data_IF_913942849365
#
_entry.id   IF_913942849365
#
_cell.length_a   1.000
_cell.length_b   1.000
_cell.length_c   1.000
_cell.angle_alpha   90.00
_cell.angle_beta   90.00
_cell.angle_gamma   90.00
#
_symmetry.space_group_name_H-M   'P 1'
#
loop_
_entity.id
_entity.type
_entity.pdbx_description
1 polymer ?
#
# COMPACT_ATOMS: atom_id res chain seq x y z
N UNK A 1 2.55 14.87 15.14
CA UNK A 1 4.44 13.82 15.67
C UNK A 1 5.29 13.19 14.32
N UNK A 2 6.28 13.25 14.43
CA UNK A 2 7.13 12.68 13.43
C UNK A 2 6.94 10.77 13.49
N UNK A 3 6.06 10.92 11.72
CA UNK A 3 5.81 9.17 11.74
C UNK A 3 6.91 8.74 11.78
N UNK A 4 8.47 9.18 12.17
CA UNK A 4 9.23 8.74 11.99
C UNK A 4 10.24 7.87 13.57
N UNK A 5 9.73 9.07 14.45
CA UNK A 5 9.82 8.72 16.02
C UNK A 5 9.34 7.54 17.11
N UNK A 6 8.20 7.50 16.95
CA UNK A 6 7.00 6.59 17.18
C UNK A 6 6.07 5.79 15.97
N UNK A 7 6.24 4.69 16.03
CA UNK A 7 5.20 4.41 15.15
C UNK A 7 3.20 4.47 15.76
N UNK A 8 3.07 5.74 16.14
CA UNK A 8 1.57 6.17 16.71
C UNK A 8 0.90 5.88 15.50
N UNK A 9 1.11 6.05 14.29
CA UNK A 9 -0.19 5.85 12.88
C UNK A 9 -0.58 4.57 12.89
N UNK A 10 0.34 3.57 13.58
CA UNK A 10 -0.05 2.30 13.74
C UNK A 10 -1.40 1.56 14.84
N UNK A 11 -0.92 2.53 15.73
CA UNK A 11 -1.76 2.17 16.54
C UNK A 11 -3.09 2.79 16.65
N UNK A 12 -3.55 4.48 15.84
CA UNK A 12 -4.44 5.11 15.50
C UNK A 12 -4.93 4.50 13.85
N UNK A 13 -4.36 3.45 13.79
CA UNK A 13 -4.96 2.82 12.46
C UNK A 13 -5.07 3.69 10.84
N UNK A 14 -3.98 4.83 11.01
CA UNK A 14 -3.68 5.66 10.17
C UNK A 14 -2.93 5.00 8.49
N UNK A 15 -3.52 5.31 7.78
CA UNK A 15 -2.84 4.58 6.05
C UNK A 15 -2.15 5.10 5.79
N UNK A 16 -1.09 5.21 4.90
CA UNK A 16 0.48 6.00 4.67
C UNK A 16 0.65 5.74 3.21
N UNK A 17 0.29 6.99 2.48
CA UNK A 17 0.57 7.47 1.07
C UNK A 17 2.10 7.70 0.55
N UNK A 18 2.89 6.86 0.28
CA UNK A 18 3.91 7.79 -0.58
C UNK A 18 4.14 7.72 -2.07
N UNK A 19 3.84 8.91 -2.48
CA UNK A 19 3.60 9.41 -3.94
C UNK A 19 5.01 10.17 -3.98
N UNK A 20 4.96 9.78 -5.82
CA UNK A 20 5.84 10.49 -6.49
C UNK A 20 6.32 9.56 -7.68
N UNK A 21 7.16 10.51 -8.59
CA UNK A 21 7.88 10.01 -9.99
C UNK A 21 8.49 8.84 -9.90
N UNK A 22 8.57 8.00 -10.90
CA UNK A 22 9.45 6.48 -10.58
C UNK A 22 11.32 6.60 -9.85
N UNK A 23 11.85 6.14 -9.45
CA UNK A 23 13.11 5.83 -8.66
C UNK A 23 13.21 7.25 -7.91
N UNK A 24 12.25 7.59 -7.49
CA UNK A 24 12.73 8.76 -6.12
C UNK A 24 12.89 8.10 -4.96
N UNK A 25 13.25 6.65 -4.38
CA UNK A 25 13.09 6.23 -3.02
C UNK A 25 11.43 5.75 -2.59
N UNK A 26 10.10 5.87 -3.71
CA UNK A 26 9.12 5.63 -2.59
C UNK A 26 9.06 4.29 -1.59
N UNK A 27 8.93 3.29 -2.33
CA UNK A 27 9.33 1.87 -1.89
C UNK A 27 10.16 2.10 -0.50
N UNK A 28 11.68 2.62 -0.69
CA UNK A 28 12.36 2.47 0.52
C UNK A 28 11.70 3.39 1.50
N UNK A 29 11.40 4.66 1.65
CA UNK A 29 10.55 5.11 2.60
C UNK A 29 9.61 4.22 3.35
N UNK A 30 8.80 3.44 2.17
CA UNK A 30 7.70 2.36 2.92
C UNK A 30 8.30 1.51 3.69
N UNK A 31 9.30 0.77 3.03
CA UNK A 31 9.55 -0.36 4.14
C UNK A 31 10.47 0.64 5.08
N UNK A 32 11.42 1.80 5.43
CA UNK A 32 11.81 2.34 6.39
C UNK A 32 10.88 2.48 7.49
N UNK A 33 9.40 2.94 7.44
CA UNK A 33 8.84 3.05 7.94
C UNK A 33 7.92 1.73 8.44
N UNK A 34 7.68 1.00 7.80
CA UNK A 34 7.95 -0.52 8.11
C UNK A 34 8.82 -1.21 8.87
N UNK A 35 9.74 -0.74 8.70
CA UNK A 35 11.25 -1.53 9.27
C UNK A 35 11.16 -0.78 10.70
N UNK A 36 10.57 0.62 10.64
CA UNK A 36 10.36 1.20 12.22
C UNK A 36 9.36 0.77 12.91
N UNK A 37 8.20 0.50 12.09
CA UNK A 37 6.82 -0.18 12.92
C UNK A 37 7.49 -1.77 13.41
N UNK A 38 8.26 -2.81 12.91
CA UNK A 38 8.91 -3.82 13.29
C UNK A 38 9.29 -3.70 14.76
N UNK A 39 10.44 -2.57 14.73
CA UNK A 39 11.57 -2.25 15.58
C UNK A 39 10.48 -1.88 16.70
N UNK A 40 9.01 -0.95 16.49
CA UNK A 40 8.11 -0.71 17.80
C UNK A 40 7.31 -1.93 18.25
N UNK A 41 7.22 -2.99 17.34
CA UNK A 41 6.87 -4.08 18.11
C UNK A 41 6.02 -4.94 17.04
N UNK A 42 5.29 -4.07 15.83
CA UNK A 42 4.31 -4.35 14.92
C UNK A 42 4.31 -5.66 13.70
N UNK A 43 3.72 -6.12 13.42
CA UNK A 43 4.15 -7.13 12.50
C UNK A 43 3.96 -6.49 10.97
N UNK A 44 4.82 -6.67 9.91
CA UNK A 44 4.72 -6.02 8.96
C UNK A 44 4.72 -7.17 7.50
N UNK A 45 3.81 -6.66 6.71
CA UNK A 45 4.21 -7.83 5.32
C UNK A 45 4.31 -6.93 3.99
N UNK A 46 5.41 -7.18 3.19
CA UNK A 46 5.80 -6.07 2.16
C UNK A 46 5.42 -7.65 0.89
N UNK A 47 4.60 -6.40 -0.07
CA UNK A 47 4.18 -6.97 -1.44
C UNK A 47 4.62 -5.84 -2.23
N UNK A 48 4.47 -6.32 -3.52
CA UNK A 48 4.31 -5.58 -4.79
C UNK A 48 2.35 -5.89 -5.24
N UNK A 49 1.63 -4.76 -5.45
CA UNK A 49 0.59 -5.12 -5.93
C UNK A 49 0.00 -5.74 -6.98
N UNK A 50 0.80 -6.18 -8.16
CA UNK A 50 1.23 -7.30 -9.06
C UNK A 50 1.23 -8.46 -8.59
N UNK A 51 1.87 -9.02 -7.38
CA UNK A 51 2.47 -9.67 -7.04
C UNK A 51 0.98 -10.85 -5.78
N UNK A 52 0.61 -9.30 -4.95
CA UNK A 52 -0.29 -9.36 -4.28
C UNK A 52 -1.92 -9.87 -5.24
N UNK A 53 -2.14 -9.20 -6.34
CA UNK A 53 -3.06 -9.61 -7.12
C UNK A 53 -3.22 -11.24 -7.67
N UNK A 54 -2.32 -11.29 -7.78
CA UNK A 54 -1.58 -12.60 -8.52
C UNK A 54 -1.80 -14.28 -7.59
N UNK A 55 -1.49 -14.04 -6.13
CA UNK A 55 -1.59 -14.93 -4.92
C UNK A 55 -2.89 -14.81 -4.53
N UNK A 56 -4.03 -13.72 -4.94
CA UNK A 56 -5.14 -13.37 -4.64
C UNK A 56 -5.97 -14.15 -5.46
N UNK A 57 -5.28 -14.20 -6.84
CA UNK A 57 -6.28 -15.30 -8.10
C UNK A 57 -6.22 -16.31 -7.75
N UNK A 58 -4.75 -17.24 -7.11
CA UNK A 58 -4.02 -18.43 -7.29
C UNK A 58 -5.36 -18.86 -6.45
N UNK A 59 -5.12 -18.03 -5.16
CA UNK A 59 -6.18 -18.05 -3.33
C UNK A 59 -7.57 -18.59 -3.83
N UNK A 60 -7.78 -17.96 -5.09
CA UNK A 60 -9.38 -18.07 -5.61
C UNK A 60 -9.75 -19.57 -6.19
N UNK A 61 -8.55 -19.68 -7.11
CA UNK A 61 -8.52 -20.67 -7.78
C UNK A 61 -8.14 -22.01 -6.98
N UNK A 62 -8.03 -22.28 -6.15
CA UNK A 62 -7.79 -23.44 -4.90
C UNK A 62 -8.30 -23.10 -3.85
N UNK A 63 -9.27 -22.21 -3.77
CA UNK A 63 -10.15 -22.29 -2.58
C UNK A 63 -9.76 -21.76 -1.02
N UNK A 64 -8.36 -21.59 -1.69
CA UNK A 64 -7.30 -20.75 -0.12
C UNK A 64 -7.96 -19.55 0.23
N UNK A 65 -8.47 -18.70 -0.84
CA UNK A 65 -8.90 -17.00 -0.57
C UNK A 65 -9.15 -16.67 0.98
N UNK A 66 -10.04 -16.85 1.43
CA UNK A 66 -10.29 -16.39 2.46
C UNK A 66 -9.29 -16.99 4.01
N UNK A 67 -8.27 -18.03 3.45
CA UNK A 67 -7.49 -17.77 4.64
C UNK A 67 -6.39 -16.80 4.18
N UNK A 68 -5.93 -16.44 3.31
CA UNK A 68 -5.09 -15.40 2.65
C UNK A 68 -5.95 -14.20 2.64
N UNK A 69 -6.92 -13.78 2.76
CA UNK A 69 -7.53 -12.54 3.58
C UNK A 69 -7.73 -12.31 4.53
N UNK A 70 -7.80 -13.75 5.75
CA UNK A 70 -7.91 -13.67 6.95
C UNK A 70 -6.10 -13.74 7.52
N UNK A 71 -4.91 -13.62 6.92
CA UNK A 71 -4.27 -13.46 7.55
C UNK A 71 -3.84 -12.09 6.88
N UNK A 72 -3.94 -11.90 5.61
CA UNK A 72 -3.63 -10.39 5.42
C UNK A 72 -4.18 -9.15 6.27
N UNK A 73 -5.69 -9.55 6.79
CA UNK A 73 -6.39 -8.51 7.89
C UNK A 73 -5.59 -8.84 9.43
N UNK A 74 -4.78 -9.58 9.57
CA UNK A 74 -4.38 -9.36 10.85
C UNK A 74 -3.20 -9.05 11.26
N UNK A 75 -2.21 -8.52 10.00
CA UNK A 75 -0.83 -8.01 9.75
C UNK A 75 -1.14 -6.72 10.36
N UNK A 76 -0.21 -5.86 11.15
CA UNK A 76 -0.65 -4.35 11.81
C UNK A 76 -0.04 -3.79 10.61
N UNK A 77 0.64 -4.03 10.02
CA UNK A 77 1.49 -3.55 8.54
C UNK A 77 0.91 -4.05 7.34
N UNK A 78 0.53 -3.57 6.51
CA UNK A 78 0.51 -3.73 4.72
C UNK A 78 0.91 -3.09 3.79
N UNK A 79 2.68 -3.27 3.64
CA UNK A 79 2.60 -2.27 2.63
C UNK A 79 2.74 -2.93 0.99
N UNK A 80 1.14 -2.46 0.27
CA UNK A 80 1.59 -2.68 -1.06
C UNK A 80 2.41 -1.70 -1.90
N UNK A 81 3.59 -1.80 -2.58
CA UNK A 81 4.43 -1.35 -3.36
C UNK A 81 3.87 -1.43 -5.03
N UNK A 82 4.04 0.01 -5.49
CA UNK A 82 3.57 0.59 -7.13
C UNK A 82 1.89 -0.06 -7.20
N UNK A 83 1.16 0.59 -6.46
CA UNK A 83 -0.30 0.62 -6.56
C UNK A 83 -0.76 1.45 -7.10
N UNK A 84 -1.73 0.67 -8.13
CA UNK A 84 -2.63 1.53 -9.11
C UNK A 84 -1.94 1.74 -10.95
N UNK A 85 -0.81 1.05 -10.63
CA UNK A 85 0.37 1.49 -11.77
C UNK A 85 -0.14 1.02 -13.35
N UNK A 86 -1.56 0.59 -13.00
CA UNK A 86 -2.68 -0.24 -14.38
C UNK A 86 -4.18 0.32 -14.00
N UNK A 87 -5.06 -0.22 -14.73
CA UNK A 87 -6.39 -0.18 -14.42
C UNK A 87 -6.49 -1.73 -13.89
N UNK A 88 -7.20 -1.64 -13.16
CA UNK A 88 -7.53 -2.91 -12.23
C UNK A 88 -8.32 -3.56 -12.80
N UNK A 89 -8.16 -5.18 -13.06
CA UNK A 89 -9.17 -5.89 -13.40
C UNK A 89 -10.80 -6.33 -12.51
N UNK A 90 -11.61 -6.60 -12.95
CA UNK A 90 -13.19 -7.07 -12.18
C UNK A 90 -12.70 -7.67 -10.53
N UNK A 91 -11.72 -8.68 -11.22
CA UNK A 91 -11.55 -9.64 -9.95
C UNK A 91 -10.34 -8.45 -8.82
N UNK A 92 -9.01 -8.15 -9.54
CA UNK A 92 -8.50 -6.92 -8.44
C UNK A 92 -9.29 -6.26 -7.52
N UNK A 93 -10.19 -5.64 -7.99
CA UNK A 93 -10.89 -4.50 -7.64
C UNK A 93 -11.94 -5.10 -6.25
N UNK A 94 -12.51 -6.08 -6.66
CA UNK A 94 -13.16 -6.98 -5.76
C UNK A 94 -12.42 -7.49 -4.74
N UNK A 95 -11.12 -7.66 -5.08
CA UNK A 95 -10.60 -8.35 -4.09
C UNK A 95 -9.79 -7.49 -2.29
N UNK A 96 -9.47 -6.58 -3.22
CA UNK A 96 -9.06 -5.06 -2.74
C UNK A 96 -9.99 -4.75 -2.06
N UNK A 97 -11.06 -4.46 -2.33
CA UNK A 97 -12.22 -3.77 -1.80
C UNK A 97 -12.40 -4.98 -0.34
N UNK A 98 -12.63 -5.84 -0.42
CA UNK A 98 -12.63 -7.07 0.55
C UNK A 98 -11.08 -6.82 1.61
N UNK A 99 -9.77 -6.65 1.23
CA UNK A 99 -9.22 -6.27 2.11
C UNK A 99 -8.96 -5.05 2.57
N UNK A 100 -9.82 -3.62 1.87
CA UNK A 100 -9.79 -2.53 2.28
C UNK A 100 -10.97 -2.55 3.48
N UNK A 101 -12.06 -3.39 3.20
CA UNK A 101 -12.89 -3.81 4.62
C UNK A 101 -12.35 -4.18 5.84
N UNK A 102 -11.71 -5.34 6.02
CA UNK A 102 -11.13 -5.69 6.96
C UNK A 102 -10.08 -5.29 7.39
N UNK A 103 -9.36 -4.04 7.15
CA UNK A 103 -8.28 -3.68 7.49
C UNK A 103 -8.99 -2.01 8.49
N UNK A 104 -10.09 -1.53 7.44
CA UNK A 104 -10.66 -0.10 8.15
C UNK A 104 -10.75 0.10 9.47
N UNK A 105 -10.19 1.11 9.79
CA UNK A 105 -9.92 1.20 11.43
C UNK A 105 -9.63 -0.07 12.45
N UNK A 106 -8.96 -0.46 12.08
CA UNK A 106 -8.40 -1.80 12.45
C UNK A 106 -7.25 -2.04 12.45
N UNK A 107 -6.55 -1.77 11.24
CA UNK A 107 -4.68 -2.24 10.70
C UNK A 107 -4.40 -1.60 9.80
N UNK A 108 -3.34 -1.06 9.60
CA UNK A 108 -2.40 0.11 8.67
C UNK A 108 -1.94 -0.54 7.78
N UNK A 109 -2.29 0.54 6.38
CA UNK A 109 -1.82 0.15 5.06
C UNK A 109 -0.84 1.46 4.76
N UNK A 110 0.48 0.68 4.01
CA UNK A 110 1.33 1.91 3.65
C UNK A 110 0.77 1.38 1.76
N UNK A 111 0.40 2.13 1.12
CA UNK A 111 0.65 2.58 -0.49
C UNK A 111 1.51 3.27 -0.78
N UNK A 112 2.62 2.42 -2.04
CA UNK A 112 3.66 3.59 -2.96
C UNK A 112 2.73 3.74 -4.21
N UNK A 113 2.70 4.52 -5.23
CA UNK A 113 1.63 5.31 -6.19
C UNK A 113 2.78 5.95 -6.96
N UNK A 114 3.13 6.22 -8.16
CA UNK A 114 3.18 6.85 -9.13
C UNK A 114 2.05 8.00 -9.66
N UNK A 115 1.09 7.54 -9.25
CA UNK A 115 0.10 8.08 -9.27
C UNK A 115 -0.47 8.99 -8.40
N UNK A 116 -1.15 10.47 -8.36
CA UNK A 116 -2.11 10.87 -7.52
C UNK A 116 -2.80 10.54 -6.94
N UNK A 117 -3.61 10.72 -5.71
CA UNK A 117 -4.81 9.87 -5.19
C UNK A 117 -6.14 9.99 -5.75
N UNK A 118 -6.27 11.28 -6.64
CA UNK A 118 -6.98 12.04 -7.45
C UNK A 118 -7.33 11.10 -8.81
N UNK A 119 -6.15 10.34 -9.28
CA UNK A 119 -6.53 9.06 -10.60
C UNK A 119 -6.93 8.01 -10.04
N UNK A 120 -6.86 7.50 -8.55
CA UNK A 120 -7.09 5.88 -8.53
C UNK A 120 -8.47 6.07 -8.61
N UNK A 121 -9.58 6.42 -8.34
CA UNK A 121 -10.88 6.36 -8.85
C UNK A 121 -10.91 5.86 -10.13
N UNK A 122 -10.01 6.17 -11.35
CA UNK A 122 -10.31 5.66 -12.93
C UNK A 122 -9.75 5.00 -12.85
N UNK A 123 -8.55 4.45 -11.83
CA UNK A 123 -7.53 3.06 -12.12
C UNK A 123 -8.28 1.91 -11.87
N UNK A 124 -9.23 2.09 -10.64
CA UNK A 124 -10.38 1.40 -10.04
C UNK A 124 -11.40 1.15 -11.09
N UNK A 125 -11.99 1.82 -12.12
CA UNK A 125 -13.05 2.27 -12.90
C UNK A 125 -14.30 1.42 -12.89
N UNK A 126 -14.59 0.99 -11.64
CA UNK A 126 -15.98 1.04 -11.27
C UNK A 126 -16.23 1.80 -9.84
N UNK A 127 -17.15 3.22 -10.20
CA UNK A 127 -17.30 4.05 -9.32
C UNK A 127 -18.29 3.68 -8.11
N UNK A 128 -19.09 2.37 -7.67
CA UNK A 128 -19.45 1.94 -6.17
C UNK A 128 -18.05 1.78 -5.70
N UNK A 129 -17.02 0.78 -6.26
CA UNK A 129 -15.83 0.37 -5.55
C UNK A 129 -14.88 0.76 -5.56
N UNK A 130 -14.91 1.80 -6.09
CA UNK A 130 -13.83 3.08 -5.95
C UNK A 130 -14.08 4.07 -4.90
N UNK A 131 -15.08 4.63 -5.01
CA UNK A 131 -16.04 4.85 -3.93
C UNK A 131 -15.83 4.43 -2.54
N UNK A 132 -16.09 3.44 -2.57
CA UNK A 132 -15.61 2.82 -1.30
C UNK A 132 -14.36 2.00 -0.65
N UNK A 133 -13.57 1.92 -1.28
CA UNK A 133 -12.22 1.91 -1.28
C UNK A 133 -11.46 2.91 -0.81
N UNK A 134 -11.39 3.87 -2.10
CA UNK A 134 -11.07 5.48 -1.57
C UNK A 134 -11.67 5.90 -0.37
N UNK A 135 -12.88 6.10 0.16
CA UNK A 135 -13.33 6.24 1.61
C UNK A 135 -12.85 5.71 2.62
N UNK A 136 -12.79 4.30 2.42
CA UNK A 136 -11.95 3.60 4.02
C UNK A 136 -10.24 3.86 3.71
N UNK A 137 -9.30 3.63 2.51
CA UNK A 137 -8.44 4.14 2.57
C UNK A 137 -7.97 6.03 3.13
N UNK A 138 -8.23 6.63 2.41
CA UNK A 138 -8.18 8.14 2.34
C UNK A 138 -8.31 8.84 3.82
N UNK A 139 -9.79 8.26 4.13
CA UNK A 139 -10.65 8.70 5.38
C UNK A 139 -9.34 9.41 7.04
N UNK A 140 -8.63 8.38 6.46
CA UNK A 140 -7.50 8.25 7.91
C UNK A 140 -6.03 8.01 7.11
N UNK A 141 -5.79 8.78 6.65
CA UNK A 141 -4.65 8.95 5.79
C UNK A 141 -3.57 10.17 5.88
N UNK A 142 -1.90 9.74 6.08
CA UNK A 142 -0.75 10.46 5.67
C UNK A 142 -0.10 10.31 4.69
N UNK A 143 0.19 11.72 3.64
CA UNK A 143 0.16 11.90 2.43
C UNK A 143 1.97 12.39 2.60
N UNK A 144 2.51 11.17 2.01
CA UNK A 144 4.34 11.44 1.65
C UNK A 144 4.09 12.12 -0.02
N UNK A 145 4.82 13.26 -0.45
CA UNK A 145 4.62 13.53 -1.39
C UNK A 145 5.89 13.82 -1.88
N UNK A 146 7.07 12.96 -2.91
CA UNK A 146 8.40 12.95 -2.74
C UNK A 146 8.42 13.69 -4.48
N UNK A 147 9.28 13.96 -4.47
CA UNK A 147 9.83 14.56 -5.69
C UNK A 147 11.26 14.52 -5.93
N UNK A 148 12.10 15.11 -6.83
CA UNK A 148 13.00 14.95 -7.45
C UNK A 148 13.33 13.81 -8.86
N UNK A 149 14.60 13.71 -8.98
CA UNK A 149 15.52 12.91 -9.97
C UNK A 149 15.34 11.97 -9.44
N UNK A 150 15.34 10.89 -10.03
CA UNK A 150 15.39 9.35 -9.99
C UNK A 150 17.02 8.71 -9.38
N UNK A 151 16.88 8.41 -8.32
CA UNK A 151 18.29 8.10 -7.19
C UNK A 151 18.91 7.23 -7.91
N UNK A 152 18.43 6.30 -8.89
CA UNK A 152 18.84 5.10 -9.28
C UNK A 152 19.96 5.60 -10.37
N UNK A 153 19.65 6.85 -10.94
CA UNK A 153 20.71 7.69 -12.17
C UNK A 153 21.91 8.04 -11.03
N UNK A 154 21.63 8.45 -9.63
CA UNK A 154 23.07 8.88 -8.80
C UNK A 154 24.21 7.90 -8.40
N UNK A 155 23.37 6.70 -8.73
CA UNK A 155 23.78 5.16 -8.52
C UNK A 155 25.04 4.87 -9.20
N UNK A 156 25.38 4.96 -10.33
CA UNK A 156 25.85 4.99 -11.37
C UNK A 156 26.90 6.34 -11.52
N UNK A 157 27.11 6.71 -10.45
CA UNK A 157 28.55 8.06 -9.78
C UNK A 157 28.84 7.68 -9.09
N UNK A 158 28.80 7.21 -8.32
CA UNK A 158 29.46 6.75 -6.81
C UNK A 158 30.39 5.40 -7.20
N UNK A 159 31.52 6.13 -8.11
CA UNK A 159 32.49 5.13 -8.46
C UNK A 159 33.57 5.94 -9.70
N UNK A 160 33.80 6.69 -9.70
CA UNK A 160 35.37 7.38 -10.22
C UNK A 160 35.65 8.47 -9.63
#
# INVERSE_FOLDING_TARGET
RSLTQQSAWVETHENIFVLGPTGVGKSFVACALAQKACRDGYAALYTRAQSLFRDLAMARADGSLRSLLARLSRIDVLVIDDWAMAPLSEPERRDFWEICEDRYQVRSTILTSQLPVSRWHEQIGDPTLADGILDRLVHNAHRIEMRGDSMRKNRGKATA
#
